data_IF_778182604971
#
_entry.id   IF_778182604971
#
_cell.length_a   1.000
_cell.length_b   1.000
_cell.length_c   1.000
_cell.angle_alpha   90.00
_cell.angle_beta   90.00
_cell.angle_gamma   90.00
#
_symmetry.space_group_name_H-M   'P 1'
#
loop_
_entity.id
_entity.type
_entity.pdbx_description
1 polymer ?
#
# COMPACT_ATOMS: atom_id res chain seq x y z
N UNK A 1 -13.74 42.59 30.37
CA UNK A 1 -13.41 41.62 30.40
C UNK A 1 -14.55 40.79 31.29
N UNK A 2 -15.21 39.67 31.22
CA UNK A 2 -16.02 39.25 32.01
C UNK A 2 -14.90 37.69 32.22
N UNK A 3 -14.60 37.34 33.76
CA UNK A 3 -14.32 36.14 33.30
C UNK A 3 -15.65 35.57 34.09
N UNK A 4 -16.06 34.08 33.48
CA UNK A 4 -16.85 33.44 33.68
C UNK A 4 -16.42 31.96 34.16
N UNK A 5 -16.85 31.92 35.33
CA UNK A 5 -15.75 30.70 36.06
C UNK A 5 -17.38 29.52 36.50
N UNK A 6 -17.34 28.68 36.61
CA UNK A 6 -17.96 27.60 36.96
C UNK A 6 -17.14 26.31 37.90
N UNK A 7 -17.85 25.89 39.25
CA UNK A 7 -17.23 25.07 40.02
C UNK A 7 -18.53 24.39 40.32
N UNK A 8 -18.72 22.91 39.82
CA UNK A 8 -19.56 21.86 40.55
C UNK A 8 -18.73 21.03 41.50
N UNK A 9 -19.62 20.86 42.85
CA UNK A 9 -19.49 19.64 43.58
C UNK A 9 -20.48 19.09 43.80
N UNK A 10 -20.26 17.96 43.73
CA UNK A 10 -20.98 16.40 44.06
C UNK A 10 -21.75 15.44 42.83
N UNK A 11 -21.41 15.10 41.96
CA UNK A 11 -22.52 14.31 41.19
C UNK A 11 -23.46 14.94 40.18
N UNK A 12 -23.06 16.60 40.40
CA UNK A 12 -24.02 17.23 39.24
C UNK A 12 -23.16 18.06 37.69
N UNK A 13 -23.85 18.35 37.40
CA UNK A 13 -22.94 18.76 35.84
C UNK A 13 -22.62 20.28 36.22
N UNK A 14 -20.99 20.69 35.34
CA UNK A 14 -20.69 21.86 35.69
C UNK A 14 -21.03 22.79 34.99
N UNK A 15 -21.04 22.18 33.58
CA UNK A 15 -21.80 23.43 32.57
C UNK A 15 -23.16 22.10 31.60
N UNK A 16 -24.69 22.55 31.56
CA UNK A 16 -25.30 21.42 30.55
C UNK A 16 -25.61 22.69 29.49
N UNK A 17 -25.89 22.61 27.83
CA UNK A 17 -25.95 23.33 26.91
C UNK A 17 -26.58 22.20 26.00
N UNK A 18 -27.46 23.18 25.47
CA UNK A 18 -28.55 22.62 24.20
C UNK A 18 -29.07 23.59 23.36
N UNK A 19 -29.69 23.18 22.35
CA UNK A 19 -30.17 23.61 20.89
C UNK A 19 -30.65 23.01 20.44
N UNK A 20 -32.16 23.56 19.67
CA UNK A 20 -32.79 22.84 18.94
C UNK A 20 -32.47 23.10 17.65
N UNK A 21 -32.00 24.28 17.17
CA UNK A 21 -31.89 24.82 15.61
C UNK A 21 -30.55 25.63 15.75
N UNK A 22 -29.68 25.61 16.87
CA UNK A 22 -28.26 25.82 16.40
C UNK A 22 -27.24 24.93 17.51
N UNK A 23 -25.95 25.45 17.39
CA UNK A 23 -24.83 25.16 17.78
C UNK A 23 -25.27 25.18 19.70
N UNK A 24 -25.47 23.96 20.61
CA UNK A 24 -25.42 24.25 21.93
C UNK A 24 -24.17 24.85 22.74
N UNK A 25 -22.72 24.55 22.14
CA UNK A 25 -21.54 25.28 22.55
C UNK A 25 -20.78 25.72 21.07
N UNK A 26 -20.75 26.82 21.38
CA UNK A 26 -19.60 27.37 20.39
C UNK A 26 -18.29 27.88 20.76
N UNK A 27 -17.16 27.64 20.54
CA UNK A 27 -16.02 27.77 21.16
C UNK A 27 -14.96 28.34 19.55
N UNK A 28 -14.33 29.69 19.59
CA UNK A 28 -13.68 30.43 18.97
C UNK A 28 -12.20 30.91 19.30
N UNK A 29 -11.09 31.01 18.97
CA UNK A 29 -9.95 31.39 19.45
C UNK A 29 -8.79 32.03 18.50
N UNK A 30 -8.39 32.84 18.77
CA UNK A 30 -7.51 33.36 17.85
C UNK A 30 -5.93 33.36 18.39
N UNK A 31 -5.92 32.66 19.41
CA UNK A 31 -4.62 33.16 20.27
C UNK A 31 -3.38 31.49 19.58
N UNK A 32 -2.67 32.21 19.30
CA UNK A 32 -1.39 31.39 18.40
C UNK A 32 -0.99 30.00 19.63
N UNK A 33 -1.10 29.66 20.87
CA UNK A 33 -0.86 28.89 21.37
C UNK A 33 -1.65 27.90 22.52
N UNK A 34 -3.29 28.62 22.56
CA UNK A 34 -4.23 27.74 23.18
C UNK A 34 -4.96 27.16 22.64
N UNK A 35 -5.81 26.09 23.04
CA UNK A 35 -6.69 25.70 22.14
C UNK A 35 -8.15 26.27 22.60
N UNK A 36 -8.92 26.86 21.44
CA UNK A 36 -10.41 27.62 21.72
C UNK A 36 -11.21 26.08 22.63
N UNK A 37 -10.99 25.19 23.01
CA UNK A 37 -11.93 24.18 23.29
C UNK A 37 -10.76 22.87 23.85
N UNK A 38 -10.68 22.61 25.06
CA UNK A 38 -9.99 21.46 25.49
C UNK A 38 -10.60 20.65 26.99
N UNK A 39 -10.90 19.50 26.83
CA UNK A 39 -11.35 18.51 27.80
C UNK A 39 -10.30 17.45 28.47
N UNK A 40 -10.88 17.45 29.56
CA UNK A 40 -9.32 16.51 30.37
C UNK A 40 -10.09 15.69 31.14
N UNK A 41 -10.17 14.42 31.16
CA UNK A 41 -10.70 13.27 32.69
C UNK A 41 -9.14 12.86 33.52
N UNK A 42 -9.16 13.63 34.48
CA UNK A 42 -8.29 13.36 35.27
C UNK A 42 -7.96 12.61 36.52
N UNK A 43 -9.21 11.62 36.83
CA UNK A 43 -8.81 10.60 37.58
C UNK A 43 -8.03 9.64 37.30
N UNK A 44 -7.11 9.82 38.21
CA UNK A 44 -6.38 8.59 37.99
C UNK A 44 -6.03 7.17 38.69
N UNK A 45 -7.37 7.00 39.39
CA UNK A 45 -7.55 5.41 39.63
C UNK A 45 -7.32 4.97 38.21
N UNK A 46 -7.08 3.36 38.28
CA UNK A 46 -6.66 2.55 37.06
C UNK A 46 -7.72 1.90 36.83
N UNK A 47 -9.12 1.87 37.62
CA UNK A 47 -10.21 1.75 37.40
C UNK A 47 -11.44 3.12 36.89
N UNK A 48 -10.74 3.88 36.23
CA UNK A 48 -11.33 5.31 35.84
C UNK A 48 -11.27 4.53 34.57
N UNK A 49 -12.87 4.80 33.88
CA UNK A 49 -13.42 4.38 32.83
C UNK A 49 -13.66 5.93 31.90
N UNK A 50 -13.70 6.73 32.64
CA UNK A 50 -14.25 8.22 31.85
C UNK A 50 -13.61 8.61 30.80
N UNK A 51 -14.56 8.87 29.53
CA UNK A 51 -13.81 9.40 28.60
C UNK A 51 -13.95 10.77 28.99
N UNK A 52 -12.66 11.72 28.17
CA UNK A 52 -12.20 13.04 28.24
C UNK A 52 -13.34 13.34 27.49
N UNK A 53 -13.67 13.13 25.95
CA UNK A 53 -14.75 13.66 25.10
C UNK A 53 -15.72 12.26 24.52
N UNK A 54 -16.86 12.66 25.19
CA UNK A 54 -17.75 11.87 24.28
C UNK A 54 -18.60 12.54 23.73
N UNK A 55 -19.18 11.73 22.20
CA UNK A 55 -19.45 12.34 20.71
C UNK A 55 -20.80 11.19 20.02
N UNK A 56 -21.66 11.51 19.98
CA UNK A 56 -22.45 10.83 18.78
C UNK A 56 -23.69 11.29 18.51
N UNK A 57 -23.70 11.03 16.97
CA UNK A 57 -24.40 11.41 16.13
C UNK A 57 -25.38 10.28 15.42
N UNK A 58 -26.92 10.70 15.64
CA UNK A 58 -27.83 9.41 15.03
C UNK A 58 -28.48 10.10 13.91
N UNK A 59 -27.78 11.45 13.86
CA UNK A 59 -28.35 11.65 11.84
C UNK A 59 -26.96 11.27 11.00
N UNK A 60 -27.23 11.61 10.02
CA UNK A 60 -25.97 11.53 8.44
C UNK A 60 -24.41 11.88 8.45
N UNK A 61 -24.98 12.64 9.82
CA UNK A 61 -23.58 13.86 9.60
C UNK A 61 -22.31 13.11 10.85
N UNK A 62 -21.51 13.78 10.68
CA UNK A 62 -20.13 13.42 11.29
C UNK A 62 -20.32 13.67 13.20
N UNK A 63 -20.32 12.64 14.00
CA UNK A 63 -20.35 12.78 15.49
C UNK A 63 -18.74 13.95 15.48
N UNK A 64 -17.98 13.56 15.49
CA UNK A 64 -16.71 14.23 15.43
C UNK A 64 -16.35 14.95 13.76
N UNK A 65 -15.72 16.08 13.61
CA UNK A 65 -15.03 16.26 11.82
C UNK A 65 -13.67 17.42 12.66
N UNK A 66 -12.98 16.99 12.16
CA UNK A 66 -11.44 17.61 12.08
C UNK A 66 -10.91 18.12 10.77
N UNK A 67 -10.37 19.24 10.56
CA UNK A 67 -9.91 19.98 9.70
C UNK A 67 -9.05 21.10 9.53
N UNK A 68 -8.20 21.12 8.89
CA UNK A 68 -6.96 22.11 8.64
C UNK A 68 -6.86 22.52 7.38
N UNK A 69 -6.86 23.80 7.46
CA UNK A 69 -6.86 24.06 6.16
C UNK A 69 -5.60 25.59 6.19
N UNK A 70 -4.57 24.83 6.19
CA UNK A 70 -3.23 25.46 6.24
C UNK A 70 -2.59 25.40 4.78
N UNK A 71 -1.84 25.85 4.24
CA UNK A 71 -1.05 25.66 2.85
C UNK A 71 0.55 25.48 3.31
N UNK A 72 1.20 25.43 4.52
CA UNK A 72 1.93 25.75 4.90
C UNK A 72 3.12 24.47 5.68
N UNK A 73 2.20 24.30 6.69
CA UNK A 73 2.68 23.52 8.09
C UNK A 73 2.72 21.11 7.66
N UNK A 74 3.35 21.08 8.79
CA UNK A 74 3.32 19.79 9.28
C UNK A 74 2.29 19.38 10.45
N UNK A 75 1.24 19.76 9.87
CA UNK A 75 -0.06 19.97 10.84
C UNK A 75 -1.14 18.30 11.25
N UNK A 76 -1.19 17.99 11.88
CA UNK A 76 -2.07 16.73 12.44
C UNK A 76 -3.27 17.18 13.03
N UNK A 77 -3.98 16.84 11.97
CA UNK A 77 -5.84 17.29 12.11
C UNK A 77 -6.53 16.22 14.03
N UNK A 78 -5.87 15.43 13.60
CA UNK A 78 -6.30 14.16 14.64
C UNK A 78 -5.05 13.25 15.29
N UNK A 79 -4.65 13.73 16.63
CA UNK A 79 -3.55 13.16 17.17
C UNK A 79 -4.09 11.72 18.34
N UNK A 80 -3.78 10.61 18.10
CA UNK A 80 -4.36 9.70 19.06
C UNK A 80 -2.94 8.86 19.87
N UNK A 81 -2.82 8.89 21.12
CA UNK A 81 -1.42 8.44 21.97
C UNK A 81 -2.44 7.30 22.86
N UNK A 82 -1.94 6.20 23.45
CA UNK A 82 -2.46 5.82 24.23
C UNK A 82 -1.02 4.58 25.13
N UNK A 83 -0.82 5.47 26.08
CA UNK A 83 0.27 5.17 26.93
C UNK A 83 -0.20 4.33 28.45
N UNK A 84 -1.52 3.55 28.09
CA UNK A 84 -1.74 2.68 29.21
C UNK A 84 -1.31 1.30 29.18
N UNK A 85 -1.05 0.64 30.29
CA UNK A 85 -0.41 -0.50 30.23
C UNK A 85 -0.92 -2.12 30.38
N UNK A 86 -2.04 -1.90 29.92
CA UNK A 86 -2.92 -2.74 29.45
C UNK A 86 -2.92 -3.42 27.90
N UNK A 87 -2.52 -4.56 28.02
CA UNK A 87 -2.36 -5.29 26.51
C UNK A 87 -3.46 -5.02 25.68
N UNK A 88 -4.77 -4.96 26.08
CA UNK A 88 -5.82 -4.53 24.90
C UNK A 88 -6.49 -2.91 24.93
N UNK A 89 -5.52 -2.36 25.25
CA UNK A 89 -5.31 -1.28 25.33
C UNK A 89 -4.96 -0.76 23.74
N UNK A 90 -5.72 0.24 23.19
CA UNK A 90 -5.59 0.63 21.39
C UNK A 90 -6.01 2.27 21.83
N UNK A 91 -4.99 3.18 20.88
CA UNK A 91 -4.89 4.56 20.79
C UNK A 91 -6.12 4.81 19.59
N UNK A 92 -6.67 4.28 18.40
CA UNK A 92 -7.77 3.90 18.11
C UNK A 92 -8.11 2.61 17.82
N UNK A 93 -9.73 2.66 17.99
CA UNK A 93 -10.21 1.58 17.52
C UNK A 93 -11.84 1.65 16.78
N UNK A 94 -11.68 0.89 15.44
CA UNK A 94 -12.99 1.36 14.94
C UNK A 94 -13.66 0.19 14.26
N UNK A 95 -14.67 0.22 14.32
CA UNK A 95 -16.16 -0.81 14.10
C UNK A 95 -16.90 -0.09 13.09
N UNK A 96 -16.98 -1.03 11.98
CA UNK A 96 -17.96 -0.68 10.93
C UNK A 96 -19.29 -1.98 11.38
N UNK A 97 -20.40 -1.98 12.10
CA UNK A 97 -21.76 -3.03 12.54
C UNK A 97 -22.67 -2.96 11.55
N UNK A 98 -22.53 -2.71 10.69
CA UNK A 98 -23.72 -2.84 9.70
C UNK A 98 -23.41 -4.16 8.53
N UNK A 99 -24.63 -4.93 8.67
CA UNK A 99 -24.34 -6.15 8.50
C UNK A 99 -24.47 -6.50 6.72
N UNK A 100 -24.80 -4.99 6.02
CA UNK A 100 -24.98 -5.30 4.48
C UNK A 100 -24.09 -4.64 4.22
N UNK A 101 -23.06 -3.91 4.71
CA UNK A 101 -22.20 -2.68 4.38
C UNK A 101 -20.56 -3.28 3.99
N UNK A 102 -19.82 -3.27 2.59
CA UNK A 102 -18.55 -3.71 2.36
C UNK A 102 -17.82 -2.03 2.59
N UNK A 103 -18.36 -1.22 3.56
CA UNK A 103 -17.56 0.21 3.72
C UNK A 103 -16.27 -0.65 4.98
N UNK A 104 -15.36 -0.14 4.58
CA UNK A 104 -14.08 -0.13 5.64
C UNK A 104 -14.52 0.80 7.19
N UNK A 105 -14.32 -0.02 8.56
CA UNK A 105 -14.02 0.46 9.50
C UNK A 105 -12.84 1.55 9.63
N UNK A 106 -11.67 1.83 8.67
CA UNK A 106 -10.90 2.50 8.60
C UNK A 106 -11.06 3.04 7.05
N UNK A 107 -10.74 4.10 6.63
CA UNK A 107 -11.00 4.85 5.09
C UNK A 107 -9.94 5.55 5.31
N UNK A 108 -9.02 5.34 4.44
CA UNK A 108 -7.75 6.74 4.55
C UNK A 108 -7.60 6.76 2.60
N UNK A 109 -7.44 8.27 2.39
CA UNK A 109 -7.40 8.70 1.04
C UNK A 109 -6.35 9.70 0.94
N UNK A 110 -5.64 9.18 -0.38
CA UNK A 110 -4.46 10.46 -0.26
C UNK A 110 -4.79 10.64 -1.68
N UNK A 111 -5.74 11.60 -2.28
CA UNK A 111 -6.59 12.32 -3.22
C UNK A 111 -5.66 12.84 -4.53
N UNK A 112 -4.12 12.49 -4.60
CA UNK A 112 -3.27 12.31 -5.79
C UNK A 112 -2.43 10.96 -5.96
N UNK A 113 -3.47 10.08 -5.41
CA UNK A 113 -2.93 8.24 -5.26
C UNK A 113 -1.70 8.14 -4.24
N UNK A 114 -0.80 9.22 -3.70
CA UNK A 114 0.08 8.92 -3.19
C UNK A 114 -0.17 8.17 -1.79
N UNK A 115 1.28 8.02 -0.91
CA UNK A 115 0.79 6.91 0.54
C UNK A 115 0.02 7.41 1.43
N UNK A 116 -1.47 6.73 1.55
CA UNK A 116 -2.28 6.87 2.28
C UNK A 116 -2.24 6.20 3.46
N UNK A 117 -1.29 5.21 4.43
CA UNK A 117 -1.04 4.95 5.11
C UNK A 117 0.48 4.51 5.53
N UNK A 118 0.77 4.88 6.77
CA UNK A 118 2.46 4.61 6.89
C UNK A 118 2.46 3.77 8.30
N UNK A 119 2.95 2.74 8.53
CA UNK A 119 2.88 1.66 9.66
C UNK A 119 4.39 1.23 10.26
N UNK A 120 4.66 1.74 11.35
CA UNK A 120 6.03 1.20 12.23
C UNK A 120 5.52 0.24 12.98
N UNK A 121 5.56 -1.00 12.38
CA UNK A 121 5.59 -1.94 13.18
C UNK A 121 5.03 -3.20 12.49
N UNK A 122 3.82 -4.21 12.68
CA UNK A 122 3.58 -5.58 12.07
C UNK A 122 2.07 -4.79 12.22
N UNK A 123 1.51 -5.47 10.79
CA UNK A 123 -0.19 -5.38 10.75
C UNK A 123 -0.27 -6.86 10.60
N UNK A 124 -1.26 -7.25 11.60
CA UNK A 124 -1.67 -8.83 11.74
C UNK A 124 -3.42 -8.18 10.87
N UNK A 125 -3.82 -9.23 9.86
CA UNK A 125 -4.85 -9.32 9.37
C UNK A 125 -5.35 -11.09 9.45
N UNK A 126 -6.36 -11.05 10.05
CA UNK A 126 -7.42 -12.08 10.24
C UNK A 126 -8.15 -12.80 9.31
N UNK A 127 -8.43 -11.50 8.26
CA UNK A 127 -9.05 -12.11 6.62
C UNK A 127 -8.20 -11.98 5.54
N UNK A 128 -8.90 -11.64 4.60
CA UNK A 128 -7.88 -11.45 3.19
C UNK A 128 -6.98 -9.66 3.07
N UNK A 129 -5.84 -9.38 2.45
CA UNK A 129 -5.59 -8.36 1.68
C UNK A 129 -5.78 -8.47 0.46
N UNK A 130 -6.63 -7.59 0.06
CA UNK A 130 -6.76 -7.48 -1.63
C UNK A 130 -6.19 -6.66 -2.15
N UNK A 131 -4.95 -7.10 -3.26
CA UNK A 131 -4.60 -6.13 -3.83
C UNK A 131 -5.24 -6.43 -5.31
N UNK A 132 -5.54 -4.85 -6.19
CA UNK A 132 -6.13 -4.96 -7.58
C UNK A 132 -5.13 -5.28 -8.80
N UNK A 133 -4.07 -5.23 -8.21
CA UNK A 133 -2.86 -5.73 -9.19
C UNK A 133 -2.52 -6.98 -8.92
N UNK A 134 -1.41 -7.71 -9.95
CA UNK A 134 -1.65 -8.85 -10.67
C UNK A 134 -0.87 -9.80 -10.00
N UNK A 135 0.60 -9.43 -9.94
CA UNK A 135 1.84 -9.44 -9.84
C UNK A 135 2.33 -9.29 -8.02
N UNK A 136 3.31 -10.15 -7.73
CA UNK A 136 4.04 -10.01 -6.52
C UNK A 136 5.64 -9.38 -6.35
N UNK A 137 5.97 -8.55 -6.95
CA UNK A 137 7.28 -7.96 -7.49
C UNK A 137 8.21 -7.37 -6.32
N UNK A 138 9.98 -7.72 -6.76
CA UNK A 138 10.43 -7.29 -6.00
C UNK A 138 11.39 -5.99 -6.51
N UNK A 139 11.93 -5.01 -5.92
CA UNK A 139 13.01 -4.14 -6.42
C UNK A 139 14.20 -4.21 -6.72
N UNK A 140 15.12 -4.82 -7.29
CA UNK A 140 16.31 -5.27 -7.63
C UNK A 140 16.95 -4.12 -8.42
N UNK A 141 18.76 -4.43 -7.86
CA UNK A 141 19.17 -3.23 -8.30
C UNK A 141 19.90 -3.57 -9.68
N UNK A 142 20.11 -2.80 -10.54
CA UNK A 142 20.40 -3.17 -12.07
C UNK A 142 21.89 -2.44 -12.35
N UNK A 143 22.21 -3.11 -12.90
CA UNK A 143 23.99 -2.53 -13.52
C UNK A 143 23.69 -1.50 -13.85
N UNK A 144 24.91 -0.63 -14.04
CA UNK A 144 25.21 0.79 -14.41
C UNK A 144 24.46 1.08 -15.67
N UNK A 145 24.00 1.74 -16.30
CA UNK A 145 23.46 2.38 -17.81
C UNK A 145 22.37 1.61 -18.20
N UNK A 146 21.91 0.27 -17.44
CA UNK A 146 20.86 -0.85 -17.53
C UNK A 146 19.48 -0.08 -18.21
N UNK A 147 18.74 0.44 -19.41
CA UNK A 147 17.94 0.72 -19.71
C UNK A 147 16.95 -0.46 -20.02
N UNK A 148 15.73 -0.59 -19.47
CA UNK A 148 14.53 -1.71 -19.08
C UNK A 148 13.46 -1.07 -19.39
N UNK A 149 12.55 -1.68 -20.44
CA UNK A 149 10.90 -1.21 -19.18
C UNK A 149 10.08 -2.47 -18.95
N UNK A 150 8.92 -2.20 -18.95
CA UNK A 150 7.93 -3.47 -18.51
C UNK A 150 7.84 -4.37 -19.20
N UNK A 151 7.72 -5.38 -18.97
CA UNK A 151 8.04 -6.56 -19.74
C UNK A 151 9.51 -6.73 -20.20
N UNK A 152 10.42 -6.40 -20.33
CA UNK A 152 11.47 -7.07 -20.19
C UNK A 152 12.37 -8.14 -19.29
N UNK A 153 13.08 -9.15 -19.99
CA UNK A 153 13.45 -10.17 -18.94
C UNK A 153 14.81 -9.74 -18.64
N UNK A 154 14.88 -10.07 -17.39
CA UNK A 154 16.12 -10.19 -16.44
C UNK A 154 16.70 -11.16 -15.90
N UNK A 155 17.54 -11.07 -15.69
CA UNK A 155 18.92 -12.24 -15.26
C UNK A 155 20.12 -11.83 -14.24
N UNK A 156 20.56 -12.42 -13.64
CA UNK A 156 21.17 -11.87 -12.69
C UNK A 156 22.74 -12.07 -13.28
N UNK A 157 23.64 -10.79 -12.87
CA UNK A 157 25.14 -10.51 -13.24
C UNK A 157 26.03 -11.71 -12.36
N UNK A 158 27.17 -11.38 -12.43
CA UNK A 158 28.35 -12.31 -11.55
C UNK A 158 28.34 -10.93 -10.15
N UNK A 159 28.21 -10.09 -10.80
CA UNK A 159 27.97 -8.79 -9.46
C UNK A 159 26.82 -8.97 -8.29
N UNK A 160 26.18 -9.90 -8.44
CA UNK A 160 24.44 -9.92 -8.06
C UNK A 160 23.35 -8.92 -8.14
N UNK A 161 23.31 -8.09 -9.68
CA UNK A 161 22.85 -6.92 -10.06
C UNK A 161 22.06 -7.56 -11.10
N UNK A 162 21.31 -7.18 -11.73
CA UNK A 162 19.95 -7.22 -12.97
C UNK A 162 20.12 -6.55 -13.69
N UNK A 163 20.54 -7.75 -15.20
CA UNK A 163 20.59 -6.90 -16.84
C UNK A 163 19.79 -7.63 -17.37
N UNK A 164 19.45 -7.38 -18.76
CA UNK A 164 18.54 -7.74 -19.55
C UNK A 164 19.41 -9.11 -19.89
N UNK A 165 18.53 -10.35 -20.08
CA UNK A 165 18.71 -11.17 -20.14
C UNK A 165 19.57 -10.99 -21.82
N UNK A 166 20.30 -11.86 -22.50
CA UNK A 166 21.32 -12.04 -23.20
C UNK A 166 21.53 -13.00 -24.09
N UNK A 167 21.23 -14.49 -23.38
CA UNK A 167 21.47 -15.76 -24.07
C UNK A 167 20.42 -16.46 -23.96
N UNK A 168 19.66 -17.66 -25.17
CA UNK A 168 18.58 -18.87 -24.38
C UNK A 168 19.39 -19.53 -23.70
N UNK A 169 17.97 -19.85 -22.42
CA UNK A 169 18.31 -20.69 -21.50
C UNK A 169 19.11 -20.43 -20.57
N UNK A 170 19.42 -18.71 -20.15
CA UNK A 170 19.56 -18.32 -18.41
C UNK A 170 19.35 -19.31 -17.71
N UNK A 171 20.33 -19.65 -16.98
CA UNK A 171 19.92 -20.18 -15.50
C UNK A 171 19.99 -18.70 -14.47
N UNK A 172 20.19 -17.73 -15.01
CA UNK A 172 20.03 -16.73 -14.12
C UNK A 172 19.05 -15.78 -14.15
N UNK A 173 18.30 -15.93 -14.66
CA UNK A 173 16.76 -15.20 -15.23
C UNK A 173 16.22 -14.97 -13.54
N UNK A 174 15.97 -13.99 -13.73
CA UNK A 174 15.18 -13.60 -12.43
C UNK A 174 13.68 -13.23 -12.13
N UNK A 175 13.08 -12.30 -13.60
CA UNK A 175 11.53 -12.62 -13.82
C UNK A 175 11.52 -11.17 -15.04
N UNK A 176 10.68 -10.31 -14.77
CA UNK A 176 10.40 -9.76 -15.80
C UNK A 176 9.95 -8.74 -14.94
N UNK A 177 10.66 -7.19 -15.67
CA UNK A 177 10.03 -5.85 -15.25
C UNK A 177 8.80 -5.90 -15.03
N UNK A 178 8.01 -5.82 -14.05
CA UNK A 178 6.43 -5.46 -13.93
C UNK A 178 5.91 -4.14 -14.61
N UNK A 179 4.75 -4.25 -14.93
CA UNK A 179 3.54 -2.78 -14.94
C UNK A 179 4.00 -2.67 -16.34
N UNK A 180 3.87 -3.50 -17.68
CA UNK A 180 3.63 -3.63 -19.01
C UNK A 180 2.13 -3.90 -19.25
N UNK A 181 1.60 -3.17 -20.14
CA UNK A 181 -0.24 -3.19 -20.91
C UNK A 181 -0.92 -2.74 -19.36
N UNK A 182 -1.90 -3.30 -19.93
CA UNK A 182 -2.89 -2.38 -18.99
C UNK A 182 -2.73 -3.03 -17.29
N UNK A 183 -2.02 -4.18 -17.12
CA UNK A 183 -1.10 -4.40 -15.52
C UNK A 183 -0.20 -4.05 -14.53
N UNK A 184 -0.47 -3.62 -13.03
CA UNK A 184 -0.03 -3.02 -12.37
C UNK A 184 0.85 -4.38 -11.15
N UNK A 185 1.53 -3.92 -10.40
CA UNK A 185 1.78 -5.41 -9.54
C UNK A 185 0.73 -4.48 -8.06
N UNK A 186 0.75 -6.31 -7.47
CA UNK A 186 -0.30 -6.07 -6.73
C UNK A 186 0.57 -4.83 -4.90
N UNK A 187 1.79 -5.53 -5.02
CA UNK A 187 2.64 -6.06 -3.98
C UNK A 187 3.88 -5.43 -4.50
N UNK A 188 5.09 -4.06 -4.43
CA UNK A 188 6.05 -4.30 -4.57
C UNK A 188 6.88 -4.11 -3.30
N UNK A 189 7.82 -5.15 -2.94
CA UNK A 189 8.85 -5.67 -1.73
C UNK A 189 10.08 -4.42 -2.10
N UNK A 190 10.92 -4.35 -1.25
CA UNK A 190 12.06 -3.75 -1.34
C UNK A 190 12.17 -2.70 -1.63
N UNK A 191 11.37 -1.51 -2.13
CA UNK A 191 10.98 -0.39 -2.16
C UNK A 191 11.99 0.46 -1.54
N UNK A 192 13.30 0.88 -2.40
CA UNK A 192 14.25 1.78 -1.36
C UNK A 192 14.16 3.25 -2.08
N UNK A 193 13.53 4.65 -1.38
CA UNK A 193 13.54 6.12 -1.81
C UNK A 193 15.38 6.45 -1.42
N UNK A 194 15.71 6.35 -2.10
CA UNK A 194 16.82 7.49 -2.33
C UNK A 194 18.03 6.45 -2.88
N UNK A 195 17.94 5.87 -3.62
CA UNK A 195 18.98 4.77 -4.23
C UNK A 195 19.43 6.03 -5.66
N UNK A 196 20.75 6.05 -5.51
CA UNK A 196 21.80 6.61 -6.77
C UNK A 196 21.24 5.40 -8.07
N UNK A 197 21.16 4.10 -7.73
CA UNK A 197 21.65 3.53 -9.03
C UNK A 197 20.47 3.16 -9.92
N UNK A 198 20.14 2.31 -11.02
CA UNK A 198 19.29 2.21 -11.25
C UNK A 198 18.69 0.89 -10.45
N UNK A 199 17.19 0.64 -10.01
CA UNK A 199 16.41 -0.19 -9.84
C UNK A 199 15.22 -1.08 -10.81
N UNK A 200 14.79 -1.68 -10.95
CA UNK A 200 13.62 -2.26 -11.71
C UNK A 200 12.44 -3.04 -10.47
N UNK A 201 11.78 -2.67 -10.69
CA UNK A 201 10.51 -4.00 -9.96
C UNK A 201 10.19 -5.34 -10.88
N UNK A 202 10.74 -6.12 -10.21
CA UNK A 202 10.86 -7.54 -11.10
C UNK A 202 9.64 -8.36 -10.47
N UNK A 203 8.51 -8.97 -11.12
CA UNK A 203 7.91 -9.74 -11.38
C UNK A 203 8.38 -11.27 -10.62
N UNK A 204 8.24 -12.17 -9.67
CA UNK A 204 8.99 -12.95 -8.68
C UNK A 204 7.25 -14.29 -9.53
N UNK A 205 6.26 -13.94 -9.17
CA UNK A 205 5.23 -14.95 -9.23
C UNK A 205 3.70 -13.60 -9.89
N UNK A 206 2.65 -14.37 -10.41
CA UNK A 206 1.89 -13.66 -10.94
C UNK A 206 1.64 -14.00 -12.28
N UNK A 207 0.84 -12.21 -12.41
CA UNK A 207 0.21 -12.60 -13.89
C UNK A 207 1.11 -11.51 -14.70
N UNK A 208 1.77 -10.82 -15.31
CA UNK A 208 2.70 -9.86 -16.38
C UNK A 208 3.06 -9.76 -17.54
N UNK A 209 2.99 -9.25 -18.66
CA UNK A 209 3.20 -9.39 -19.45
C UNK A 209 4.85 -9.00 -19.84
N UNK A 210 5.06 -10.15 -20.78
CA UNK A 210 6.30 -10.43 -21.33
C UNK A 210 6.77 -10.05 -22.19
N UNK A 211 7.99 -9.50 -23.06
CA UNK A 211 8.05 -9.23 -24.50
C UNK A 211 9.01 -10.75 -24.43
N UNK A 212 8.19 -11.34 -26.02
CA UNK A 212 8.87 -12.49 -26.14
C UNK A 212 8.79 -12.83 -27.67
N UNK A 213 9.74 -13.29 -28.19
CA UNK A 213 9.93 -13.66 -29.76
C UNK A 213 9.64 -14.99 -30.24
N UNK A 214 10.08 -15.20 -31.66
CA UNK A 214 9.82 -17.33 -32.26
C UNK A 214 10.83 -17.52 -32.47
N UNK A 215 11.88 -16.61 -31.40
CA UNK A 215 13.35 -17.77 -32.20
C UNK A 215 13.11 -19.07 -32.02
N UNK A 216 12.42 -19.75 -31.13
CA UNK A 216 12.02 -20.88 -31.04
C UNK A 216 10.99 -21.92 -31.68
N UNK A 217 10.57 -20.74 -32.81
CA UNK A 217 8.60 -21.32 -32.85
C UNK A 217 7.99 -20.32 -32.48
N UNK A 218 6.47 -20.23 -33.07
CA UNK A 218 5.17 -19.77 -32.32
C UNK A 218 5.12 -19.92 -31.17
N UNK A 219 4.80 -19.33 -30.31
CA UNK A 219 4.31 -19.16 -28.82
C UNK A 219 2.69 -19.41 -28.49
N UNK A 220 2.03 -20.54 -28.15
CA UNK A 220 0.86 -20.76 -28.03
C UNK A 220 0.56 -20.76 -26.02
N UNK A 221 -0.36 -21.03 -25.90
CA UNK A 221 -0.87 -20.83 -24.59
C UNK A 221 -0.89 -22.44 -23.75
N UNK A 222 -0.30 -22.02 -22.82
CA UNK A 222 0.53 -23.00 -21.89
C UNK A 222 1.59 -23.60 -22.28
N UNK A 223 2.31 -22.86 -23.11
CA UNK A 223 3.76 -23.20 -23.35
C UNK A 223 4.82 -22.09 -22.55
N UNK A 224 5.76 -23.15 -22.15
CA UNK A 224 6.62 -23.40 -21.22
C UNK A 224 7.86 -21.82 -22.26
N UNK A 225 8.02 -20.70 -21.07
CA UNK A 225 8.90 -19.65 -22.02
C UNK A 225 10.28 -19.67 -21.35
N UNK A 226 11.19 -19.62 -22.10
CA UNK A 226 12.48 -19.44 -21.28
C UNK A 226 13.61 -18.07 -21.98
N UNK A 227 14.39 -17.55 -21.87
CA UNK A 227 15.42 -16.85 -22.10
C UNK A 227 15.65 -16.88 -23.67
N UNK A 228 15.55 -15.39 -23.87
CA UNK A 228 15.74 -15.88 -25.69
C UNK A 228 17.27 -15.32 -26.07
N UNK A 229 17.45 -15.31 -27.19
CA UNK A 229 19.01 -14.87 -27.77
C UNK A 229 18.97 -13.27 -28.03
N UNK A 230 17.76 -13.22 -28.11
CA UNK A 230 17.14 -11.55 -28.32
C UNK A 230 17.05 -10.81 -26.83
N UNK A 231 17.98 -9.45 -26.77
CA UNK A 231 17.74 -8.93 -25.43
C UNK A 231 16.60 -8.60 -24.61
N UNK A 232 16.39 -9.40 -23.42
CA UNK A 232 15.14 -8.63 -22.37
C UNK A 232 13.79 -9.61 -23.51
N UNK A 233 13.89 -10.51 -23.74
CA UNK A 233 12.69 -11.30 -24.79
C UNK A 233 12.94 -12.63 -23.94
N UNK A 234 11.70 -12.90 -24.11
CA UNK A 234 11.11 -14.99 -23.50
C UNK A 234 10.98 -15.34 -24.71
N UNK A 235 11.32 -16.58 -25.03
CA UNK A 235 10.95 -17.60 -26.50
C UNK A 235 10.30 -18.52 -25.61
N UNK A 236 9.89 -19.74 -26.19
CA UNK A 236 9.54 -20.84 -26.29
C UNK A 236 10.27 -21.87 -25.36
N UNK A 237 10.45 -22.50 -24.70
CA UNK A 237 11.34 -23.50 -23.91
C UNK A 237 11.16 -24.87 -25.22
N UNK A 238 11.64 -25.35 -25.71
CA UNK A 238 11.78 -26.57 -26.70
C UNK A 238 12.97 -27.67 -26.15
N UNK A 239 13.60 -27.25 -25.46
CA UNK A 239 14.85 -28.10 -24.98
C UNK A 239 14.57 -28.31 -23.54
N UNK A 240 13.85 -29.41 -23.21
CA UNK A 240 13.99 -29.46 -21.85
C UNK A 240 15.30 -29.88 -20.57
N UNK A 241 16.04 -30.35 -21.30
CA UNK A 241 17.48 -30.43 -20.42
C UNK A 241 17.63 -29.76 -20.10
N UNK A 242 17.62 -28.12 -21.08
CA UNK A 242 18.46 -26.83 -20.54
C UNK A 242 16.97 -25.98 -20.02
N UNK A 243 16.06 -26.32 -20.21
CA UNK A 243 14.73 -25.70 -19.39
C UNK A 243 14.83 -25.42 -18.15
N UNK A 244 15.18 -26.73 -17.09
CA UNK A 244 15.78 -26.88 -15.96
C UNK A 244 16.12 -25.83 -15.10
N UNK A 245 15.62 -24.65 -14.67
CA UNK A 245 16.48 -23.56 -13.80
C UNK A 245 15.92 -22.57 -14.81
N UNK A 246 16.13 -22.32 -16.15
CA UNK A 246 15.64 -21.84 -17.04
C UNK A 246 14.13 -20.89 -17.49
N UNK A 247 13.48 -21.69 -17.06
CA UNK A 247 12.14 -21.50 -17.39
C UNK A 247 11.45 -20.22 -16.30
N UNK A 248 10.71 -19.44 -16.96
CA UNK A 248 10.39 -18.22 -16.12
C UNK A 248 8.58 -18.02 -15.85
N UNK A 249 8.42 -19.19 -16.99
CA UNK A 249 6.39 -19.20 -16.69
C UNK A 249 5.86 -19.68 -17.78
N UNK A 250 4.63 -19.53 -18.22
CA UNK A 250 4.09 -19.99 -19.12
C UNK A 250 3.07 -19.17 -19.71
N UNK A 251 3.17 -19.18 -21.22
CA UNK A 251 2.27 -18.07 -21.75
C UNK A 251 0.96 -18.02 -21.56
N UNK A 252 -0.03 -17.12 -21.73
CA UNK A 252 -1.61 -16.62 -21.71
C UNK A 252 -2.04 -16.92 -23.16
N UNK A 253 -0.86 -16.05 -23.61
CA UNK A 253 -1.24 -15.47 -25.01
C UNK A 253 -0.69 -16.22 -26.22
N UNK A 254 -1.28 -15.66 -26.91
CA UNK A 254 -0.37 -16.26 -28.51
C UNK A 254 0.80 -15.60 -29.53
N UNK A 255 1.73 -15.67 -29.88
CA UNK A 255 2.49 -15.17 -30.88
C UNK A 255 2.94 -16.08 -32.03
N UNK A 256 2.17 -15.57 -32.83
CA UNK A 256 2.85 -16.73 -34.85
C UNK A 256 4.17 -16.34 -34.88
N UNK A 257 4.34 -15.01 -35.12
CA UNK A 257 5.75 -14.93 -35.80
C UNK A 257 6.65 -13.20 -35.31
N UNK A 258 7.56 -13.00 -35.64
CA UNK A 258 8.24 -12.27 -35.12
C UNK A 258 8.42 -11.91 -33.24
N UNK A 259 8.80 -10.52 -32.97
CA UNK A 259 8.36 -10.34 -31.91
C UNK A 259 7.29 -9.30 -30.98
N UNK A 260 6.81 -9.41 -29.74
CA UNK A 260 5.88 -8.73 -29.10
C UNK A 260 5.73 -9.09 -27.84
N UNK A 261 4.41 -8.09 -26.94
CA UNK A 261 4.19 -8.45 -25.79
C UNK A 261 3.09 -9.34 -25.46
N UNK A 262 3.15 -10.03 -24.61
CA UNK A 262 2.29 -10.98 -24.47
C UNK A 262 2.31 -11.67 -23.08
N UNK A 263 0.68 -12.25 -22.78
CA UNK A 263 0.81 -12.21 -21.17
C UNK A 263 1.34 -13.65 -21.11
N UNK A 264 2.03 -13.31 -19.02
CA UNK A 264 2.62 -14.71 -19.04
C UNK A 264 2.15 -14.90 -17.47
N UNK A 265 1.92 -15.78 -17.17
CA UNK A 265 1.84 -16.75 -15.58
C UNK A 265 3.31 -17.07 -15.05
N UNK A 266 4.19 -15.93 -14.00
CA UNK A 266 5.18 -15.76 -14.06
C UNK A 266 5.36 -16.91 -12.55
N UNK A 267 6.36 -17.78 -12.22
CA UNK A 267 6.04 -18.48 -11.29
C UNK A 267 8.01 -19.21 -11.25
N UNK A 268 8.61 -18.16 -10.49
CA UNK A 268 9.97 -18.54 -10.47
C UNK A 268 10.47 -19.80 -9.16
N UNK A 269 10.87 -20.58 -9.60
CA UNK A 269 11.31 -21.96 -8.62
C UNK A 269 12.39 -22.00 -8.24
#
# INVERSE_FOLDING_TARGET
>A
MANFTVHATDGDFGIWAESDHNEGLHGVSSSMDRAAIAAFQINTDPAATGNGIYAESWGGGSAIAAFIRDDASKAVAIFAQNDGASADSHAIKAFQAHPDSDAAALHAEHATGKTAGFFRGNIIVTGDISFPGQDCAEEFAAEASVEATPGTVMSLTDSGRIAPSAHAYERRVVGIVTGAGPLRPGIVMGRHTGRTDASFPIALMGTVYCRADTSNGPIEVGDLLTTSVTPGHAMKATDPMRAFGAVIGKAMGSLERGAGLLPVIVALQ
#
